data_IF_562494131983
#
_entry.id   IF_562494131983
#
_cell.length_a   1.000
_cell.length_b   1.000
_cell.length_c   1.000
_cell.angle_alpha   90.00
_cell.angle_beta   90.00
_cell.angle_gamma   90.00
#
_symmetry.space_group_name_H-M   'P 1'
#
loop_
_entity.id
_entity.type
_entity.pdbx_description
1 polymer ?
#
# COMPACT_ATOMS: atom_id res chain seq x y z
N UNK A 1 -7.87 12.92 17.47
CA UNK A 1 -6.98 12.33 18.11
C UNK A 1 -6.02 11.56 16.88
N UNK A 2 -4.92 11.37 16.21
CA UNK A 2 -4.25 10.86 15.75
C UNK A 2 -3.94 9.59 16.14
N UNK A 3 -4.49 8.16 16.28
CA UNK A 3 -3.71 7.05 16.24
C UNK A 3 -2.79 6.89 15.55
N UNK A 4 -1.36 7.15 16.35
CA UNK A 4 -0.29 6.55 15.20
C UNK A 4 -0.25 4.60 15.31
N UNK A 5 -0.33 4.47 13.73
CA UNK A 5 -0.66 3.05 13.32
C UNK A 5 0.76 2.53 12.63
N UNK A 6 1.98 2.58 13.48
CA UNK A 6 3.37 2.14 13.28
C UNK A 6 3.63 0.97 13.93
N UNK A 7 3.38 -0.10 13.31
CA UNK A 7 4.00 -1.70 13.61
C UNK A 7 4.82 -2.21 12.84
N UNK A 8 5.03 -1.76 11.61
CA UNK A 8 5.51 -1.84 9.75
C UNK A 8 6.74 -2.50 9.65
N UNK A 9 7.68 -1.70 10.15
CA UNK A 9 8.80 -1.50 9.83
C UNK A 9 9.71 -2.52 10.75
N UNK A 10 8.99 -2.51 12.24
CA UNK A 10 8.92 -3.08 13.17
C UNK A 10 9.05 -4.53 13.13
N UNK A 11 7.84 -5.24 12.45
CA UNK A 11 7.60 -6.22 12.60
C UNK A 11 7.80 -6.89 11.91
N UNK A 12 8.24 -6.19 10.69
CA UNK A 12 9.57 -6.68 9.57
C UNK A 12 10.86 -7.22 10.06
N UNK A 13 11.26 -6.11 10.83
CA UNK A 13 12.50 -5.93 11.49
C UNK A 13 12.41 -7.41 12.89
N UNK A 14 11.39 -7.52 13.08
CA UNK A 14 10.99 -8.60 14.40
C UNK A 14 11.20 -9.72 13.34
N UNK A 15 10.48 -10.15 12.36
CA UNK A 15 9.96 -11.02 11.48
C UNK A 15 12.00 -11.63 10.91
N UNK A 16 12.35 -11.00 9.91
CA UNK A 16 13.63 -11.42 10.00
C UNK A 16 14.61 -11.42 10.86
N UNK A 17 14.41 -10.60 11.99
CA UNK A 17 15.43 -10.90 13.42
C UNK A 17 15.01 -12.39 13.78
N UNK A 18 13.71 -13.39 13.58
CA UNK A 18 13.17 -14.48 14.09
C UNK A 18 14.01 -15.55 13.14
N UNK A 19 13.53 -15.51 11.65
CA UNK A 19 14.05 -16.46 10.74
C UNK A 19 15.74 -16.66 11.01
N UNK A 20 16.40 -15.70 11.38
CA UNK A 20 18.31 -15.47 12.14
C UNK A 20 18.24 -16.42 12.75
N UNK A 21 17.42 -15.89 14.22
CA UNK A 21 17.52 -16.65 15.21
C UNK A 21 17.37 -17.73 15.46
N UNK A 22 16.46 -18.27 15.11
CA UNK A 22 16.09 -20.01 14.31
C UNK A 22 17.34 -20.46 13.47
N UNK A 23 17.53 -19.87 12.42
CA UNK A 23 18.87 -20.27 11.72
C UNK A 23 19.80 -20.59 12.66
N UNK A 24 20.35 -19.81 13.30
CA UNK A 24 21.65 -19.67 14.34
C UNK A 24 21.20 -20.57 15.69
N UNK A 25 19.95 -21.04 15.80
CA UNK A 25 19.45 -21.60 17.11
C UNK A 25 19.57 -20.56 18.49
N UNK A 26 19.16 -19.29 18.47
CA UNK A 26 19.27 -18.50 19.30
C UNK A 26 17.97 -18.41 20.28
N UNK A 27 17.45 -19.87 20.55
CA UNK A 27 16.22 -19.48 21.30
C UNK A 27 16.08 -18.29 21.87
N UNK A 28 16.54 -18.19 23.22
CA UNK A 28 16.54 -16.96 24.10
C UNK A 28 16.12 -15.51 22.77
N UNK A 29 16.52 -15.35 22.02
CA UNK A 29 16.42 -14.17 21.32
C UNK A 29 15.21 -14.30 20.26
N UNK A 30 14.82 -15.72 19.58
CA UNK A 30 13.70 -15.61 18.92
C UNK A 30 12.56 -15.22 19.84
N UNK A 31 12.73 -16.00 21.11
CA UNK A 31 11.41 -16.15 21.85
C UNK A 31 10.92 -14.36 22.24
N UNK A 32 12.18 -13.86 22.60
CA UNK A 32 12.09 -12.06 22.63
C UNK A 32 11.77 -11.23 21.69
N UNK A 33 11.80 -11.59 20.19
CA UNK A 33 11.77 -10.91 18.48
C UNK A 33 10.09 -11.61 18.47
N UNK A 34 9.65 -12.73 18.87
CA UNK A 34 8.51 -13.66 18.92
C UNK A 34 7.13 -12.39 19.63
N UNK A 35 7.65 -12.47 21.22
CA UNK A 35 6.82 -11.45 21.64
C UNK A 35 6.61 -10.12 21.28
N UNK A 36 7.92 -9.31 20.65
CA UNK A 36 8.00 -8.08 20.53
C UNK A 36 7.04 -7.70 18.84
N UNK A 37 7.46 -9.30 17.91
CA UNK A 37 6.37 -9.34 16.82
C UNK A 37 4.86 -9.56 16.98
N UNK A 38 4.60 -10.10 17.89
CA UNK A 38 2.81 -10.49 18.64
C UNK A 38 2.57 -9.29 19.40
N UNK A 39 3.19 -8.24 20.23
CA UNK A 39 2.79 -7.04 20.11
C UNK A 39 2.67 -5.88 19.39
N UNK A 40 3.69 -6.02 18.19
CA UNK A 40 3.57 -5.13 17.14
C UNK A 40 2.17 -5.84 16.24
N UNK A 41 1.83 -6.74 15.79
CA UNK A 41 0.60 -7.34 15.52
C UNK A 41 -0.77 -6.88 15.90
N UNK A 42 -0.58 -7.19 17.31
CA UNK A 42 -1.65 -6.70 18.21
C UNK A 42 -1.91 -5.42 17.92
N UNK A 43 -0.89 -4.51 18.56
CA UNK A 43 -1.32 -3.11 18.05
C UNK A 43 -1.98 -2.99 16.65
N UNK A 44 -1.40 -3.73 15.76
CA UNK A 44 -2.10 -3.14 14.26
C UNK A 44 -3.39 -3.69 14.05
N UNK A 45 -3.64 -4.85 14.60
CA UNK A 45 -4.87 -5.42 14.58
C UNK A 45 -6.26 -4.93 15.47
N UNK A 46 -5.29 -4.78 16.54
CA UNK A 46 -6.69 -3.71 17.74
C UNK A 46 -7.44 -2.67 17.05
N UNK A 47 -6.54 -1.81 16.57
CA UNK A 47 -6.29 -0.97 15.84
C UNK A 47 -7.13 -0.59 14.29
N UNK A 48 -7.81 -1.43 14.57
CA UNK A 48 -8.45 -1.84 13.10
C UNK A 48 -9.82 -2.74 13.02
N UNK A 49 -10.03 -2.78 14.48
CA UNK A 49 -10.99 -3.94 14.38
C UNK A 49 -11.02 -5.79 14.33
N UNK A 50 -10.02 -6.15 14.07
CA UNK A 50 -9.68 -7.20 13.44
C UNK A 50 -9.83 -7.71 15.19
N UNK A 51 -10.38 -9.25 14.84
CA UNK A 51 -10.21 -10.32 15.57
C UNK A 51 -8.74 -11.03 15.90
N UNK A 52 -8.38 -10.88 17.22
CA UNK A 52 -6.79 -11.12 17.65
C UNK A 52 -6.71 -12.06 18.22
N UNK A 53 -7.46 -13.04 18.50
CA UNK A 53 -7.58 -14.35 18.88
C UNK A 53 -6.84 -15.50 17.92
N UNK A 54 -6.89 -15.29 17.21
CA UNK A 54 -5.65 -15.48 16.14
C UNK A 54 -4.45 -15.55 15.88
N UNK A 55 -4.08 -14.47 16.46
CA UNK A 55 -2.70 -14.04 16.79
C UNK A 55 -2.73 -14.38 18.09
N UNK A 56 -2.67 -14.27 19.37
CA UNK A 56 -2.86 -14.80 20.15
C UNK A 56 -2.75 -16.28 20.10
N UNK A 57 -3.33 -17.66 19.78
CA UNK A 57 -3.06 -18.52 19.66
C UNK A 57 -1.89 -19.29 18.26
N UNK A 58 -1.62 -18.66 17.76
CA UNK A 58 -0.38 -18.38 16.58
C UNK A 58 1.04 -18.02 17.18
N UNK A 59 1.40 -16.72 18.40
CA UNK A 59 2.52 -16.72 19.25
C UNK A 59 2.53 -17.79 20.39
N UNK A 60 1.37 -18.61 20.83
CA UNK A 60 1.47 -19.26 21.90
C UNK A 60 1.87 -20.83 21.29
N UNK A 61 1.29 -21.26 20.06
CA UNK A 61 2.10 -22.54 19.79
C UNK A 61 3.02 -21.86 18.79
N UNK A 62 3.70 -21.07 18.77
CA UNK A 62 4.61 -20.87 18.15
C UNK A 62 5.94 -20.65 19.33
N UNK A 63 5.74 -20.41 20.57
CA UNK A 63 6.61 -20.24 21.34
C UNK A 63 6.65 -21.54 22.41
N UNK A 64 5.63 -22.47 22.50
CA UNK A 64 5.96 -23.94 22.22
C UNK A 64 6.63 -24.76 21.49
N UNK A 65 6.42 -24.12 20.40
CA UNK A 65 7.31 -25.37 19.07
C UNK A 65 8.86 -24.47 19.39
N UNK A 66 9.16 -23.25 19.52
CA UNK A 66 10.55 -22.65 19.81
C UNK A 66 11.22 -23.29 21.49
N UNK A 67 10.23 -24.15 22.20
CA UNK A 67 10.62 -24.28 23.61
C UNK A 67 11.17 -25.59 23.61
N UNK A 68 10.42 -26.58 22.36
CA UNK A 68 10.22 -27.79 22.10
C UNK A 68 10.31 -28.65 21.21
N UNK A 69 10.82 -27.91 19.49
CA UNK A 69 11.24 -28.65 18.35
C UNK A 69 12.63 -27.85 18.02
N UNK A 70 13.72 -28.99 18.00
CA UNK A 70 14.56 -28.77 17.43
C UNK A 70 14.53 -28.65 15.60
N UNK A 71 13.18 -28.78 15.17
CA UNK A 71 13.86 -29.06 13.78
C UNK A 71 13.06 -27.62 13.35
N UNK A 72 14.37 -26.96 12.32
CA UNK A 72 14.30 -25.59 12.03
C UNK A 72 12.91 -25.84 10.97
N UNK A 73 13.16 -26.79 10.26
CA UNK A 73 11.95 -26.55 8.80
C UNK A 73 10.61 -26.40 9.58
N UNK A 74 10.44 -26.90 10.81
CA UNK A 74 8.44 -27.09 11.17
C UNK A 74 9.03 -25.48 11.63
N UNK A 75 9.98 -24.75 12.44
CA UNK A 75 9.39 -23.56 12.60
C UNK A 75 9.74 -22.35 11.78
N UNK A 76 10.58 -22.83 10.38
CA UNK A 76 9.88 -22.28 9.45
C UNK A 76 8.62 -21.87 8.68
N UNK A 77 8.61 -23.46 8.50
CA UNK A 77 7.12 -23.46 8.29
C UNK A 77 5.77 -22.46 9.32
N UNK A 78 6.03 -22.78 10.22
CA UNK A 78 4.80 -21.89 11.29
C UNK A 78 5.64 -20.38 11.26
N UNK A 79 6.70 -19.87 11.30
CA UNK A 79 7.00 -18.27 10.80
C UNK A 79 6.22 -18.18 9.76
N UNK A 80 6.66 -19.09 8.38
CA UNK A 80 5.51 -18.70 7.52
C UNK A 80 4.07 -18.37 7.83
N UNK A 81 3.45 -19.02 8.37
CA UNK A 81 1.89 -18.99 8.55
C UNK A 81 1.50 -17.97 9.25
N UNK A 82 2.14 -17.33 10.79
CA UNK A 82 2.39 -16.31 11.39
C UNK A 82 2.21 -15.43 10.18
N UNK A 83 3.00 -15.11 9.08
CA UNK A 83 3.63 -14.12 8.08
C UNK A 83 2.12 -13.90 7.35
N UNK A 84 1.84 -15.10 6.90
CA UNK A 84 0.35 -14.93 6.07
C UNK A 84 -0.74 -14.55 6.79
N UNK A 85 -0.77 -14.74 7.82
CA UNK A 85 -1.67 -14.29 8.85
C UNK A 85 -1.70 -13.07 8.85
N UNK A 86 -0.51 -12.10 8.96
CA UNK A 86 -0.31 -10.66 8.97
C UNK A 86 -0.85 -10.39 7.30
N UNK A 87 -1.25 -11.20 6.54
CA UNK A 87 -1.27 -10.39 4.89
C UNK A 87 -3.33 -10.79 4.65
N UNK A 88 -3.48 -11.71 5.41
CA UNK A 88 -4.79 -12.16 5.31
C UNK A 88 -6.13 -11.51 6.05
N UNK A 89 -5.71 -10.58 7.20
CA UNK A 89 -7.24 -9.92 7.82
C UNK A 89 -7.61 -8.48 7.23
N UNK A 90 -7.33 -8.63 5.79
CA UNK A 90 -8.39 -7.71 5.09
C UNK A 90 -8.43 -8.46 3.83
N UNK A 91 -9.67 -9.17 4.36
CA UNK A 91 -10.28 -10.06 3.00
C UNK A 91 -10.71 -9.19 1.90
N UNK A 92 -10.88 -8.03 1.89
CA UNK A 92 -10.91 -6.78 0.46
C UNK A 92 -10.19 -5.79 0.58
N UNK A 93 -10.03 -6.28 -1.01
CA UNK A 93 -8.08 -5.05 -1.50
C UNK A 93 -8.48 -4.16 -1.26
N UNK A 94 -8.98 -3.50 -1.21
CA UNK A 94 -9.86 -1.50 -1.50
C UNK A 94 -9.65 -1.41 0.30
N UNK A 95 -10.13 -2.10 0.77
CA UNK A 95 -9.98 -1.64 2.30
C UNK A 95 -8.41 -1.80 2.39
N UNK A 96 -7.79 -2.68 2.34
CA UNK A 96 -6.46 -2.62 2.65
C UNK A 96 -5.37 -1.92 1.66
N UNK A 97 -5.82 -1.16 0.42
CA UNK A 97 -5.71 -0.05 -0.51
C UNK A 97 -5.49 0.95 0.44
N UNK A 98 -6.35 1.42 1.11
CA UNK A 98 -6.89 2.57 2.19
C UNK A 98 -6.50 2.55 3.09
N UNK A 99 -5.47 1.35 4.21
CA UNK A 99 -4.50 1.21 4.66
C UNK A 99 -3.49 1.52 4.42
N UNK A 100 -3.12 1.41 3.43
CA UNK A 100 -1.51 1.60 2.88
C UNK A 100 -1.80 2.75 2.21
N UNK A 101 -2.99 3.69 2.07
CA UNK A 101 -2.71 5.25 1.52
C UNK A 101 -2.79 5.69 2.93
N UNK A 102 -3.16 5.30 4.04
CA UNK A 102 -3.49 6.48 5.72
C UNK A 102 -1.45 6.05 5.95
N UNK A 103 -0.84 5.12 5.70
CA UNK A 103 0.42 4.71 6.26
C UNK A 103 1.72 5.45 5.36
N UNK A 104 0.87 5.52 3.76
CA UNK A 104 1.89 5.96 2.76
C UNK A 104 1.82 7.50 3.33
N UNK A 105 0.76 8.17 3.27
CA UNK A 105 0.38 9.43 3.89
C UNK A 105 1.32 10.20 5.00
N UNK A 106 1.23 9.29 6.00
CA UNK A 106 2.10 9.18 7.14
C UNK A 106 3.96 9.49 7.15
N UNK A 107 4.32 8.65 6.30
CA UNK A 107 5.13 8.03 5.60
C UNK A 107 5.92 9.84 4.67
N UNK A 108 5.38 9.66 4.17
CA UNK A 108 5.44 11.18 3.37
C UNK A 108 5.82 12.29 4.21
N UNK A 109 5.12 12.22 5.07
CA UNK A 109 5.22 13.87 6.39
C UNK A 109 6.67 13.62 6.69
N UNK A 110 7.07 12.87 6.42
CA UNK A 110 8.27 12.14 7.43
C UNK A 110 9.23 11.88 6.27
N UNK A 111 9.29 12.24 5.02
CA UNK A 111 10.31 11.23 4.39
C UNK A 111 11.86 11.71 4.31
N UNK A 112 11.72 13.26 5.23
CA UNK A 112 13.49 13.64 5.35
C UNK A 112 13.85 12.55 6.68
N UNK A 113 12.99 11.78 7.40
CA UNK A 113 13.74 11.02 8.68
C UNK A 113 14.00 9.76 8.30
N UNK A 114 14.18 8.99 7.00
CA UNK A 114 14.38 8.11 6.43
C UNK A 114 13.54 6.87 6.61
N UNK A 115 12.36 7.36 5.98
CA UNK A 115 11.13 6.13 5.97
C UNK A 115 11.09 5.94 4.71
N UNK A 116 11.93 5.87 3.83
CA UNK A 116 11.86 5.40 2.32
C UNK A 116 11.82 4.25 2.09
N UNK A 117 12.57 3.26 2.93
CA UNK A 117 12.71 1.78 3.01
C UNK A 117 10.59 1.55 3.12
N UNK A 118 10.38 1.99 4.25
CA UNK A 118 9.09 2.09 4.59
C UNK A 118 7.82 1.86 3.59
N UNK A 119 8.79 3.04 2.77
CA UNK A 119 7.22 3.51 1.71
C UNK A 119 7.43 2.97 0.42
N UNK A 120 9.07 2.25 0.31
CA UNK A 120 9.23 0.97 -0.95
C UNK A 120 8.32 -0.22 -0.83
N UNK A 121 8.14 -0.64 0.70
CA UNK A 121 7.42 -1.47 1.28
C UNK A 121 6.14 -1.52 1.07
N UNK A 122 5.59 -0.36 0.91
CA UNK A 122 4.39 0.01 0.71
C UNK A 122 4.10 -0.28 -0.68
N UNK A 123 4.89 0.10 -1.64
CA UNK A 123 4.73 0.03 -2.96
C UNK A 123 4.21 -1.12 -3.44
N UNK A 124 5.10 -2.18 -3.03
CA UNK A 124 4.92 -3.55 -3.13
C UNK A 124 3.92 -4.02 -2.84
N UNK A 125 3.23 -3.74 -1.76
CA UNK A 125 2.12 -4.72 -1.22
C UNK A 125 1.38 -3.61 -1.87
N UNK A 126 0.86 -2.78 -2.37
CA UNK A 126 0.30 -2.24 -3.42
C UNK A 126 0.11 -2.94 -4.96
N UNK A 127 1.63 -3.02 -5.18
CA UNK A 127 1.50 -3.96 -6.34
C UNK A 127 1.14 -5.76 -5.98
N UNK A 128 1.16 -6.21 -4.73
CA UNK A 128 0.50 -7.32 -4.59
C UNK A 128 -0.67 -7.39 -4.51
N UNK A 129 -1.15 -6.47 -4.22
CA UNK A 129 -2.91 -6.71 -4.27
C UNK A 129 -3.50 -6.37 -5.72
N UNK A 130 -2.53 -6.31 -7.06
CA UNK A 130 -3.14 -6.59 -7.95
C UNK A 130 -4.26 -7.65 -8.85
N UNK A 131 -3.50 -9.45 -8.34
CA UNK A 131 -4.16 -10.67 -8.64
C UNK A 131 -5.87 -10.27 -7.56
N UNK A 132 -5.79 -9.69 -6.68
CA UNK A 132 -7.13 -9.53 -6.20
C UNK A 132 -7.94 -8.74 -6.66
N UNK A 133 -7.61 -7.06 -6.73
CA UNK A 133 -8.42 -6.22 -7.20
C UNK A 133 -8.83 -6.55 -9.05
N UNK A 134 -8.40 -7.33 -9.73
CA UNK A 134 -8.85 -7.84 -10.92
C UNK A 134 -9.91 -8.60 -10.92
N UNK A 135 -9.92 -9.31 -9.91
CA UNK A 135 -11.04 -10.31 -9.74
C UNK A 135 -12.52 -9.04 -10.14
N UNK A 136 -12.64 -8.27 -9.38
CA UNK A 136 -13.49 -6.98 -9.71
C UNK A 136 -14.07 -6.81 -11.06
N UNK A 137 -13.49 -6.71 -11.55
CA UNK A 137 -13.62 -6.66 -13.12
C UNK A 137 -14.64 -5.33 -13.35
N UNK A 138 -13.99 -4.35 -13.04
CA UNK A 138 -14.59 -3.09 -12.75
C UNK A 138 -14.07 -1.71 -13.10
N UNK A 139 -14.92 -0.64 -13.00
CA UNK A 139 -13.72 0.28 -12.80
C UNK A 139 -12.86 0.96 -12.08
N UNK A 140 -12.86 0.11 -10.67
CA UNK A 140 -11.53 -0.15 -9.77
C UNK A 140 -10.64 -0.89 -10.52
N UNK A 141 -10.60 -2.16 -11.30
CA UNK A 141 -9.39 -2.16 -11.29
C UNK A 141 -8.75 -1.67 -12.64
N UNK A 142 -9.49 -0.68 -13.22
CA UNK A 142 -8.87 0.52 -14.18
C UNK A 142 -8.31 1.80 -13.51
N UNK A 143 -8.93 2.02 -12.48
CA UNK A 143 -8.53 3.22 -11.80
C UNK A 143 -7.10 2.54 -11.20
N UNK A 144 -7.08 1.23 -10.43
CA UNK A 144 -5.77 0.19 -9.98
C UNK A 144 -4.72 0.36 -10.97
N UNK A 145 -4.48 0.54 -12.26
CA UNK A 145 -3.55 0.40 -13.32
C UNK A 145 -3.10 1.69 -13.33
N UNK A 146 -3.71 2.62 -13.25
CA UNK A 146 -3.18 4.30 -13.04
C UNK A 146 -1.75 4.06 -11.53
N UNK A 147 -3.09 3.74 -10.40
CA UNK A 147 -2.17 3.60 -9.25
C UNK A 147 -0.79 3.13 -9.12
N UNK A 148 -0.78 1.80 -9.78
CA UNK A 148 0.19 0.86 -10.67
C UNK A 148 1.58 1.66 -10.91
N UNK A 149 1.25 2.21 -11.87
CA UNK A 149 2.08 3.63 -13.15
C UNK A 149 2.83 4.47 -12.15
N UNK A 150 1.66 4.94 -11.50
CA UNK A 150 2.17 6.24 -9.99
C UNK A 150 3.11 5.64 -9.11
N UNK A 151 2.92 4.64 -8.59
CA UNK A 151 3.34 3.39 -7.71
C UNK A 151 4.98 3.64 -8.37
N UNK A 152 5.64 3.90 -9.69
CA UNK A 152 6.58 2.84 -10.59
C UNK A 152 7.15 4.63 -10.25
N UNK A 153 6.58 5.85 -10.60
CA UNK A 153 7.19 7.06 -10.63
C UNK A 153 7.18 7.75 -9.39
N UNK A 154 6.78 7.29 -8.58
CA UNK A 154 6.93 7.69 -6.71
C UNK A 154 8.62 6.92 -6.97
N UNK A 155 8.39 5.61 -6.52
CA UNK A 155 9.50 4.66 -6.37
C UNK A 155 10.68 5.03 -6.65
N UNK A 156 10.73 5.79 -8.45
CA UNK A 156 12.22 6.35 -9.44
C UNK A 156 12.59 7.43 -8.48
N UNK A 157 12.31 8.65 -8.05
CA UNK A 157 12.29 9.62 -7.37
C UNK A 157 12.76 9.48 -6.09
N UNK A 158 12.23 8.57 -5.41
CA UNK A 158 12.84 7.70 -3.53
C UNK A 158 13.53 7.20 -4.28
N UNK A 159 14.05 6.43 -4.81
CA UNK A 159 15.79 5.94 -5.60
C UNK A 159 16.06 6.79 -5.89
N UNK A 160 16.36 7.58 -6.65
CA UNK A 160 16.93 8.88 -6.94
C UNK A 160 17.56 9.92 -5.62
N UNK A 161 16.68 10.16 -5.15
CA UNK A 161 16.92 10.88 -3.63
C UNK A 161 18.03 9.73 -2.47
N UNK A 162 17.82 8.51 -2.84
CA UNK A 162 18.20 7.56 -2.07
C UNK A 162 19.69 7.61 -2.65
N UNK A 163 19.83 7.33 -3.43
CA UNK A 163 21.30 7.10 -4.58
C UNK A 163 21.87 8.28 -4.37
N UNK A 164 21.67 9.75 -4.02
CA UNK A 164 22.29 10.74 -4.33
C UNK A 164 23.36 11.08 -3.24
N UNK A 165 22.80 10.45 -2.20
CA UNK A 165 23.86 10.44 -0.75
C UNK A 165 23.82 11.88 -0.10
N UNK A 166 22.62 12.73 -0.43
CA UNK A 166 22.81 14.05 0.01
C UNK A 166 21.91 14.37 1.15
N UNK A 167 22.69 14.51 2.21
CA UNK A 167 21.75 15.34 3.47
C UNK A 167 19.93 15.82 3.19
N UNK A 168 20.37 16.68 2.28
CA UNK A 168 19.29 17.74 1.98
C UNK A 168 19.07 17.17 0.58
N UNK A 169 17.59 17.02 -0.17
CA UNK A 169 17.29 16.74 -1.23
C UNK A 169 17.23 18.08 -1.65
N UNK A 170 17.57 18.23 -2.67
CA UNK A 170 17.47 19.31 -3.67
C UNK A 170 16.08 20.19 -4.22
N UNK A 171 15.74 21.23 -4.24
CA UNK A 171 14.93 21.73 -4.63
C UNK A 171 13.48 21.43 -5.65
N UNK A 172 14.68 20.81 -6.62
CA UNK A 172 13.88 20.38 -8.00
C UNK A 172 13.19 18.95 -7.54
N UNK A 173 14.24 18.30 -7.13
CA UNK A 173 13.68 16.49 -6.95
C UNK A 173 12.81 16.51 -5.43
N UNK A 174 12.60 17.34 -4.46
CA UNK A 174 11.41 17.94 -3.40
C UNK A 174 10.13 18.70 -4.67
N UNK A 175 10.18 19.39 -5.72
CA UNK A 175 8.90 19.13 -5.92
C UNK A 175 8.81 18.21 -7.05
N UNK A 176 9.31 17.41 -7.85
CA UNK A 176 9.28 15.91 -8.31
C UNK A 176 8.51 15.24 -7.49
N UNK A 177 8.98 15.24 -6.32
CA UNK A 177 8.66 13.74 -5.38
C UNK A 177 7.15 14.41 -4.65
N UNK A 178 6.91 15.68 -4.52
CA UNK A 178 5.37 16.41 -4.32
C UNK A 178 4.87 15.93 -5.40
N UNK A 179 4.93 16.50 -6.75
CA UNK A 179 3.97 15.95 -7.83
C UNK A 179 3.84 14.77 -8.12
N UNK A 180 4.78 13.74 -7.73
CA UNK A 180 4.29 12.44 -8.28
C UNK A 180 3.61 11.62 -6.88
N UNK A 181 3.69 12.25 -5.62
CA UNK A 181 2.82 11.59 -4.40
C UNK A 181 1.88 12.48 -4.88
N UNK A 182 1.31 13.66 -5.19
CA UNK A 182 -0.05 13.95 -5.44
C UNK A 182 -0.77 13.03 -5.70
N UNK A 183 -0.08 12.57 -7.48
CA UNK A 183 -0.90 12.24 -8.52
C UNK A 183 -1.34 10.77 -7.63
N UNK A 184 -0.65 10.18 -7.08
CA UNK A 184 -0.41 8.73 -6.60
C UNK A 184 -1.12 9.14 -5.80
N UNK A 185 -1.52 9.66 -4.48
CA UNK A 185 -2.56 9.88 -3.45
C UNK A 185 -3.98 10.10 -4.00
N UNK A 186 -4.20 10.77 -5.48
CA UNK A 186 -5.35 10.88 -6.24
C UNK A 186 -5.49 9.75 -6.97
N UNK A 187 -4.98 9.26 -7.55
CA UNK A 187 -5.33 8.12 -7.82
C UNK A 187 -5.76 6.67 -7.40
N UNK A 188 -4.70 6.34 -5.73
CA UNK A 188 -5.95 5.44 -4.77
C UNK A 188 -6.77 6.11 -4.37
N UNK A 189 -7.25 7.52 -4.23
CA UNK A 189 -8.69 7.97 -3.76
C UNK A 189 -9.56 7.35 -4.93
N UNK A 190 -8.83 7.45 -6.24
CA UNK A 190 -10.36 6.72 -7.28
C UNK A 190 -10.55 5.21 -6.75
N UNK A 191 -9.53 4.37 -6.65
CA UNK A 191 -9.89 3.18 -6.28
C UNK A 191 -10.68 3.10 -5.16
N UNK A 192 -10.50 3.55 -4.21
CA UNK A 192 -10.89 3.87 -2.48
C UNK A 192 -12.51 4.21 -2.95
N UNK A 193 -12.54 5.52 -3.43
CA UNK A 193 -13.91 5.66 -3.25
C UNK A 193 -14.27 6.13 -5.17
N UNK A 194 -14.37 5.12 -5.91
CA UNK A 194 -14.85 5.31 -7.40
C UNK A 194 -15.53 6.79 -7.79
N UNK A 195 -14.96 7.82 -8.76
CA UNK A 195 -16.36 8.42 -9.26
C UNK A 195 -17.40 8.09 -10.13
N UNK A 196 -18.54 8.62 -9.24
CA UNK A 196 -19.81 7.92 -10.00
C UNK A 196 -19.48 8.60 -11.19
N UNK A 197 -19.59 7.57 -12.45
CA UNK A 197 -19.74 8.12 -13.55
C UNK A 197 -20.93 8.48 -13.92
N UNK A 198 -20.67 9.54 -14.16
CA UNK A 198 -22.23 10.70 -14.84
C UNK A 198 -21.56 10.33 -16.47
N UNK A 199 -22.49 9.41 -17.34
CA UNK A 199 -22.94 9.15 -18.76
C UNK A 199 -23.10 10.53 -18.96
N UNK A 200 -21.74 10.92 -19.83
CA UNK A 200 -22.27 12.28 -20.97
C UNK A 200 -22.61 11.94 -22.60
N UNK A 201 -23.77 12.30 -22.46
CA UNK A 201 -23.88 12.24 -24.04
C UNK A 201 -22.57 13.01 -25.12
N UNK A 202 -22.39 13.25 -26.78
CA UNK A 202 -21.20 14.00 -26.92
C UNK A 202 -21.57 15.28 -26.79
N UNK A 203 -23.28 15.58 -27.06
CA UNK A 203 -23.60 16.84 -27.81
C UNK A 203 -23.30 17.77 -26.33
N UNK A 204 -23.23 17.04 -24.87
CA UNK A 204 -23.21 17.40 -23.66
C UNK A 204 -21.59 18.04 -23.10
N UNK A 205 -21.01 16.77 -23.81
CA UNK A 205 -19.60 16.63 -23.91
C UNK A 205 -19.03 18.07 -23.90
N UNK A 206 -19.37 18.06 -25.49
CA UNK A 206 -19.06 19.58 -26.30
C UNK A 206 -19.68 20.77 -25.82
N UNK A 207 -20.73 20.77 -25.31
CA UNK A 207 -20.95 22.02 -24.35
C UNK A 207 -20.04 22.61 -23.63
N UNK A 208 -20.13 21.16 -22.52
CA UNK A 208 -19.09 21.57 -21.16
C UNK A 208 -17.40 21.78 -21.78
N UNK A 209 -16.85 21.52 -22.80
CA UNK A 209 -15.53 21.96 -23.46
C UNK A 209 -15.60 23.40 -23.63
N UNK A 210 -16.91 24.30 -24.24
CA UNK A 210 -16.69 25.64 -24.34
C UNK A 210 -16.18 26.04 -22.95
N UNK A 211 -16.41 25.34 -21.71
CA UNK A 211 -16.19 26.27 -20.78
C UNK A 211 -15.21 25.72 -19.72
N UNK A 212 -14.83 24.24 -20.01
CA UNK A 212 -14.46 23.85 -19.26
C UNK A 212 -13.10 22.97 -19.70
N UNK A 213 -12.07 22.70 -19.31
CA UNK A 213 -11.03 21.94 -19.94
C UNK A 213 -11.01 19.79 -19.95
N UNK A 214 -10.64 19.21 -20.60
CA UNK A 214 -11.29 17.87 -20.53
C UNK A 214 -10.60 17.03 -19.49
N UNK A 215 -9.78 17.90 -18.56
CA UNK A 215 -9.22 17.35 -17.26
C UNK A 215 -10.29 18.05 -16.33
N UNK A 216 -10.76 19.29 -16.41
CA UNK A 216 -11.72 19.30 -15.18
C UNK A 216 -12.72 18.61 -15.55
N UNK A 217 -13.57 18.54 -17.20
CA UNK A 217 -14.65 17.61 -17.18
C UNK A 217 -14.25 16.08 -17.02
N UNK A 218 -13.42 15.87 -16.83
CA UNK A 218 -13.18 13.79 -16.59
C UNK A 218 -13.52 13.72 -14.95
N UNK A 219 -12.36 15.14 -14.36
CA UNK A 219 -12.54 15.10 -12.33
C UNK A 219 -14.31 15.02 -12.08
N UNK A 220 -14.94 16.57 -12.79
CA UNK A 220 -16.42 16.75 -12.36
C UNK A 220 -17.43 15.13 -13.30
N UNK A 221 -16.91 14.77 -13.88
CA UNK A 221 -18.26 13.28 -14.18
C UNK A 221 -17.12 11.72 -14.04
N UNK A 222 -16.35 11.71 -13.68
CA UNK A 222 -15.45 10.36 -13.45
C UNK A 222 -15.06 9.20 -14.44
N UNK A 223 -15.16 10.13 -15.80
CA UNK A 223 -15.16 9.51 -17.19
C UNK A 223 -13.43 9.64 -17.35
N UNK A 224 -12.77 8.73 -17.88
CA UNK A 224 -11.30 9.29 -18.28
C UNK A 224 -11.25 10.00 -19.57
N UNK A 225 -9.95 10.99 -19.52
CA UNK A 225 -9.90 12.01 -20.12
C UNK A 225 -9.86 11.56 -21.69
N UNK A 226 -9.06 10.18 -22.06
CA UNK A 226 -8.63 9.79 -22.82
C UNK A 226 -10.22 8.97 -23.53
N UNK A 227 -11.12 8.66 -22.54
CA UNK A 227 -12.52 7.92 -22.95
C UNK A 227 -13.37 9.61 -23.70
N UNK A 228 -13.20 10.49 -23.35
CA UNK A 228 -13.84 11.86 -23.32
C UNK A 228 -13.17 12.27 -24.72
N UNK A 229 -12.09 12.35 -24.73
CA UNK A 229 -11.65 12.52 -26.53
C UNK A 229 -11.37 11.80 -27.44
N UNK A 230 -11.63 10.24 -26.74
CA UNK A 230 -11.97 9.48 -28.04
C UNK A 230 -13.90 9.40 -28.47
N UNK A 231 -14.40 10.19 -27.29
CA UNK A 231 -15.99 10.50 -27.76
C UNK A 231 -16.14 11.81 -28.39
N UNK A 232 -14.96 12.69 -28.53
CA UNK A 232 -15.20 13.89 -29.25
C UNK A 232 -14.80 13.59 -30.80
N UNK A 233 -13.61 12.80 -30.81
CA UNK A 233 -13.49 12.15 -32.32
C UNK A 233 -14.40 11.59 -32.95
N UNK A 234 -14.88 10.87 -32.24
CA UNK A 234 -15.96 9.53 -33.02
C UNK A 234 -17.11 11.03 -33.77
N UNK A 235 -17.23 12.18 -33.37
CA UNK A 235 -18.62 13.28 -33.67
C UNK A 235 -17.96 13.77 -34.88
N UNK A 236 -16.62 14.10 -34.84
CA UNK A 236 -16.00 14.92 -35.51
C UNK A 236 -15.99 14.22 -37.16
N UNK A 237 -16.32 12.38 -37.40
CA UNK A 237 -16.58 11.96 -38.57
C UNK A 237 -17.92 11.90 -38.92
N UNK A 238 -18.69 12.29 -38.60
CA UNK A 238 -20.14 12.60 -38.99
C UNK A 238 -20.58 14.10 -39.04
#
# INVERSE_FOLDING_TARGET
>A
MSLQLYSRGESKKYMENLFDDIQYGRINNAKNNAEKLKNCLLKYYITRNVDCDIIYEKFHRFNFLLSNCNNKNTLFNYLKEIRNISQLSISNPIMHLQQLYEDLRHDYLHVRSGTVETMIDIFDEIRSLKPKIQEYKDTSYNYFTLVLQDVGECESVLTNLTMQKRKIPNDKTMKELIASFQKLFKDIQKVIAPPVIINLSPAELRKQMKHKSLEEISEATGNREEELQAMLNTVEME
#
